data_IF_242435457473
#
_entry.id   IF_242435457473
#
_cell.length_a   1.000
_cell.length_b   1.000
_cell.length_c   1.000
_cell.angle_alpha   90.00
_cell.angle_beta   90.00
_cell.angle_gamma   90.00
#
_symmetry.space_group_name_H-M   'P 1'
#
loop_
_entity.id
_entity.type
_entity.pdbx_description
1 polymer ?
#
# COMPACT_ATOMS: atom_id res chain seq x y z
N UNK A 1 -21.75 -21.92 1.50
CA UNK A 1 -21.48 -21.82 1.53
C UNK A 1 -20.74 -21.56 1.37
N UNK A 2 -20.57 -21.20 1.38
CA UNK A 2 -20.02 -20.43 1.24
C UNK A 2 -19.67 -20.20 0.64
N UNK A 3 -19.25 -20.10 0.03
CA UNK A 3 -18.37 -20.28 0.05
C UNK A 3 -18.29 -19.90 -0.77
N UNK A 4 -18.75 -20.64 -1.82
CA UNK A 4 -18.37 -21.51 -2.20
C UNK A 4 -18.50 -20.38 -3.56
N UNK A 5 -18.51 -19.00 -3.52
CA UNK A 5 -18.62 -18.38 -4.13
C UNK A 5 -17.22 -18.47 -4.84
N UNK A 6 -16.86 -18.25 -5.86
CA UNK A 6 -15.66 -17.69 -6.83
C UNK A 6 -14.50 -16.61 -6.24
N UNK A 7 -14.05 -16.82 -5.67
CA UNK A 7 -13.28 -15.61 -4.99
C UNK A 7 -12.42 -15.20 -6.01
N UNK A 8 -11.60 -15.87 -6.64
CA UNK A 8 -11.03 -15.15 -8.12
C UNK A 8 -11.70 -14.00 -8.54
N UNK A 9 -12.91 -14.56 -8.73
CA UNK A 9 -13.85 -13.52 -9.37
C UNK A 9 -14.43 -12.10 -8.79
N UNK A 10 -14.57 -13.06 -7.35
CA UNK A 10 -15.38 -11.57 -6.24
C UNK A 10 -14.47 -10.83 -5.43
N UNK A 11 -13.45 -11.84 -5.37
CA UNK A 11 -12.70 -11.06 -4.25
C UNK A 11 -12.32 -10.06 -4.34
N UNK A 12 -12.02 -8.98 -4.12
CA UNK A 12 -11.58 -7.29 -4.18
C UNK A 12 -10.21 -7.54 -4.07
N UNK A 13 -9.61 -6.68 -4.75
CA UNK A 13 -7.64 -6.67 -4.90
C UNK A 13 -7.65 -5.68 -3.50
N UNK A 14 -7.18 -6.62 -2.36
CA UNK A 14 -6.93 -5.61 -1.22
C UNK A 14 -5.98 -4.52 -0.66
N UNK A 15 -5.08 -4.71 -2.05
CA UNK A 15 -4.11 -3.42 -2.27
C UNK A 15 -4.64 -2.53 -2.57
N UNK A 16 -5.66 -2.69 -4.14
CA UNK A 16 -6.45 -1.38 -4.06
C UNK A 16 -7.60 -0.77 -3.33
N UNK A 17 -7.83 -1.54 -2.24
CA UNK A 17 -9.10 -1.16 -1.94
C UNK A 17 -8.25 -0.38 -0.57
N UNK A 18 -7.00 -0.87 -0.31
CA UNK A 18 -5.98 0.25 0.78
C UNK A 18 -5.66 1.35 0.48
N UNK A 19 -5.36 1.30 -1.23
CA UNK A 19 -5.21 3.01 -1.62
C UNK A 19 -6.24 3.65 -1.49
N UNK A 20 -7.82 2.78 -2.21
CA UNK A 20 -8.80 3.97 -2.15
C UNK A 20 -8.83 4.23 -1.13
N UNK A 21 -8.83 3.76 0.27
CA UNK A 21 -9.50 3.91 1.35
C UNK A 21 -8.08 5.16 1.82
N UNK A 22 -6.99 5.33 1.48
CA UNK A 22 -6.23 6.63 1.94
C UNK A 22 -6.68 7.28 0.78
N UNK A 23 -7.08 7.11 -0.39
CA UNK A 23 -7.39 8.21 -1.09
C UNK A 23 -8.85 9.01 -0.91
N UNK A 24 -9.82 8.27 -0.35
CA UNK A 24 -10.65 8.76 0.31
C UNK A 24 -10.83 9.44 2.07
N UNK A 25 -9.71 9.12 2.56
CA UNK A 25 -9.42 9.59 4.04
C UNK A 25 -8.77 10.79 3.83
N UNK A 26 -7.90 11.21 2.48
CA UNK A 26 -7.83 12.40 2.55
C UNK A 26 -8.79 13.31 1.33
N UNK A 27 -9.02 12.58 0.86
CA UNK A 27 -10.59 13.39 0.15
C UNK A 27 -11.05 14.20 1.48
N UNK A 28 -11.33 13.52 2.50
CA UNK A 28 -12.63 13.54 3.22
C UNK A 28 -11.67 14.70 4.33
N UNK A 29 -10.11 14.50 4.73
CA UNK A 29 -9.63 15.10 5.74
C UNK A 29 -8.14 15.85 5.29
N UNK A 30 -8.40 16.54 3.89
CA UNK A 30 -7.54 17.28 3.30
C UNK A 30 -6.17 17.52 4.04
N UNK A 31 -5.44 17.45 3.36
CA UNK A 31 -3.53 17.88 4.12
C UNK A 31 -3.80 19.73 3.63
N UNK A 32 -4.51 20.03 2.87
CA UNK A 32 -4.23 21.41 3.03
C UNK A 32 -5.17 21.89 1.97
N UNK A 33 -6.14 23.17 2.19
CA UNK A 33 -7.18 23.40 1.26
C UNK A 33 -7.04 23.50 -0.21
N UNK A 34 -5.54 24.18 -0.12
CA UNK A 34 -4.97 24.55 -1.39
C UNK A 34 -4.73 23.12 -2.27
N UNK A 35 -4.57 22.56 -1.73
CA UNK A 35 -4.15 20.98 -2.20
C UNK A 35 -4.81 20.06 -1.81
N UNK A 36 -6.07 19.44 -2.36
CA UNK A 36 -7.54 18.57 -1.72
C UNK A 36 -6.76 17.33 -2.21
N UNK A 37 -6.05 17.33 -3.12
CA UNK A 37 -5.49 16.12 -3.78
C UNK A 37 -4.16 15.53 -3.18
N UNK A 38 -3.40 16.54 -2.26
CA UNK A 38 -2.33 15.99 -1.73
C UNK A 38 -2.07 14.72 -0.66
N UNK A 39 -1.35 13.66 -0.29
CA UNK A 39 -1.28 12.62 0.34
C UNK A 39 -0.27 13.31 1.27
N UNK A 40 -0.64 13.11 2.30
CA UNK A 40 0.23 13.11 3.74
C UNK A 40 1.36 11.81 3.82
N UNK A 41 2.34 11.38 3.19
CA UNK A 41 3.15 10.19 3.15
C UNK A 41 3.23 10.04 4.69
N UNK A 42 4.02 11.00 5.60
CA UNK A 42 4.05 10.66 6.59
C UNK A 42 2.96 10.14 7.56
N UNK A 43 1.53 10.47 7.25
CA UNK A 43 0.68 9.93 8.23
C UNK A 43 0.38 8.81 7.54
N UNK A 44 0.82 8.45 6.00
CA UNK A 44 0.46 6.79 5.59
C UNK A 44 1.68 5.82 5.99
N UNK A 45 2.68 6.13 6.41
CA UNK A 45 3.45 5.37 6.83
C UNK A 45 3.66 5.18 8.23
N UNK A 46 3.02 6.54 9.11
CA UNK A 46 2.44 6.05 10.49
C UNK A 46 1.67 5.09 9.97
N UNK A 47 0.76 5.22 10.08
CA UNK A 47 -0.47 4.28 9.72
C UNK A 47 -0.65 3.08 9.63
N UNK A 48 0.52 2.68 8.56
CA UNK A 48 0.82 1.58 7.90
C UNK A 48 1.52 0.70 9.13
N UNK A 49 2.54 1.54 9.57
CA UNK A 49 3.49 0.91 10.62
C UNK A 49 2.56 0.55 11.91
N UNK A 50 1.88 1.58 12.42
CA UNK A 50 0.81 1.01 13.48
C UNK A 50 0.18 -0.49 13.45
N UNK A 51 -0.49 -0.20 12.35
CA UNK A 51 -1.55 -1.35 11.44
C UNK A 51 -0.63 -2.51 11.46
N UNK A 52 0.49 -2.82 10.63
CA UNK A 52 1.79 -3.45 10.31
C UNK A 52 1.90 -4.58 12.34
N UNK A 53 2.42 -3.03 13.07
CA UNK A 53 2.68 -4.16 14.79
C UNK A 53 1.41 -4.87 15.29
N UNK A 54 0.22 -3.68 15.23
CA UNK A 54 -1.18 -4.61 15.61
C UNK A 54 -0.92 -6.03 15.21
N UNK A 55 -1.08 -6.08 13.93
CA UNK A 55 -1.48 -6.98 13.50
C UNK A 55 -0.29 -8.24 13.63
N UNK A 56 0.85 -8.15 13.91
CA UNK A 56 2.11 -8.77 14.38
C UNK A 56 2.01 -9.21 15.50
N UNK A 57 1.45 -8.27 16.49
CA UNK A 57 1.38 -8.27 18.03
C UNK A 57 1.67 -9.22 18.61
N UNK A 58 0.66 -10.47 18.15
CA UNK A 58 0.35 -11.68 18.92
C UNK A 58 1.01 -12.63 18.57
N UNK A 59 2.62 -12.32 17.67
CA UNK A 59 3.33 -13.26 17.01
C UNK A 59 4.76 -13.42 18.18
N UNK A 60 5.40 -14.55 18.37
CA UNK A 60 6.86 -14.27 19.04
C UNK A 60 7.62 -13.47 17.99
N UNK A 61 8.67 -13.20 19.26
CA UNK A 61 9.84 -12.13 19.07
C UNK A 61 10.31 -12.65 17.28
N UNK A 62 10.47 -14.60 17.02
CA UNK A 62 10.84 -14.79 16.09
C UNK A 62 10.26 -14.58 14.53
N UNK A 63 8.49 -15.01 15.00
CA UNK A 63 8.15 -14.30 14.00
C UNK A 63 7.64 -12.97 13.70
N UNK A 64 7.37 -12.17 14.36
CA UNK A 64 7.53 -10.59 14.43
C UNK A 64 8.54 -9.99 13.64
N UNK A 65 10.01 -10.38 13.90
CA UNK A 65 10.93 -10.32 13.32
C UNK A 65 10.57 -10.57 11.94
N UNK A 66 10.21 -12.03 11.58
CA UNK A 66 10.42 -12.53 10.16
C UNK A 66 9.40 -12.00 8.95
N UNK A 67 8.24 -11.49 10.06
CA UNK A 67 7.24 -11.37 9.06
C UNK A 67 7.61 -9.39 8.65
N UNK A 68 8.08 -8.66 9.82
CA UNK A 68 9.26 -7.48 9.62
C UNK A 68 9.98 -7.41 8.21
N UNK A 69 10.70 -8.36 8.39
CA UNK A 69 11.84 -8.86 7.19
C UNK A 69 11.48 -8.67 6.11
N UNK A 70 10.36 -9.83 6.06
CA UNK A 70 9.80 -9.97 5.18
C UNK A 70 8.96 -8.43 4.25
N UNK A 71 8.11 -7.95 5.12
CA UNK A 71 7.81 -6.64 4.82
C UNK A 71 8.71 -5.96 3.96
N UNK A 72 9.63 -5.84 4.42
CA UNK A 72 10.46 -4.93 3.95
C UNK A 72 11.17 -5.40 2.91
N UNK A 73 11.39 -6.56 2.88
CA UNK A 73 12.07 -7.28 1.08
C UNK A 73 10.92 -6.78 0.26
N UNK A 74 9.60 -7.22 0.76
CA UNK A 74 8.87 -6.88 -0.61
C UNK A 74 8.70 -5.38 -0.90
N UNK A 75 8.95 -4.56 0.05
CA UNK A 75 8.10 -2.67 -0.26
C UNK A 75 9.47 -2.93 -1.24
N UNK A 76 11.00 -2.88 -0.84
CA UNK A 76 12.27 -2.72 -1.72
C UNK A 76 11.72 -3.44 -3.17
N UNK A 77 11.63 -5.24 -2.93
CA UNK A 77 11.19 -5.37 -4.09
C UNK A 77 9.93 -4.72 -5.37
N UNK A 78 9.12 -3.88 -4.67
CA UNK A 78 7.81 -3.64 -5.67
C UNK A 78 8.53 -2.33 -6.06
N UNK A 79 9.17 -1.36 -5.03
CA UNK A 79 9.69 -0.19 -5.68
C UNK A 79 10.59 -0.17 -6.69
N UNK A 80 11.52 -1.51 -6.64
CA UNK A 80 12.52 -1.52 -7.81
C UNK A 80 11.66 -1.53 -8.62
N UNK A 81 10.83 -2.78 -8.94
CA UNK A 81 9.75 -3.15 -10.14
C UNK A 81 8.88 -1.62 -10.38
N UNK A 82 8.35 -0.81 -10.10
CA UNK A 82 8.04 0.18 -10.22
C UNK A 82 8.54 1.32 -10.32
N UNK A 83 9.53 1.36 -10.04
CA UNK A 83 10.81 2.49 -10.84
C UNK A 83 11.08 1.96 -12.27
N UNK A 84 11.18 0.73 -11.83
CA UNK A 84 11.85 0.52 -13.86
C UNK A 84 10.85 0.37 -14.64
N UNK A 85 9.68 0.61 -14.51
CA UNK A 85 7.90 0.75 -14.73
C UNK A 85 8.14 2.03 -15.52
N UNK A 86 8.25 2.83 -14.24
CA UNK A 86 8.83 4.49 -14.43
C UNK A 86 9.67 4.90 -15.84
N UNK A 87 11.25 4.01 -15.73
CA UNK A 87 12.12 4.24 -16.61
C UNK A 87 11.44 3.63 -18.07
N UNK A 88 11.00 2.76 -18.17
CA UNK A 88 10.74 2.09 -18.94
C UNK A 88 9.49 3.21 -19.71
N UNK A 89 8.84 3.77 -19.00
CA UNK A 89 7.50 4.38 -19.60
C UNK A 89 7.81 5.70 -20.29
N UNK A 90 8.64 6.48 -19.30
CA UNK A 90 9.47 7.28 -19.65
C UNK A 90 10.22 7.33 -20.83
N UNK A 91 10.94 6.27 -21.05
CA UNK A 91 11.59 5.83 -22.06
C UNK A 91 11.13 5.74 -23.39
N UNK A 92 9.83 5.10 -23.62
CA UNK A 92 8.74 5.03 -24.33
C UNK A 92 8.04 6.29 -24.25
N UNK A 93 7.40 6.67 -24.22
CA UNK A 93 6.51 7.80 -24.25
C UNK A 93 7.02 9.07 -23.76
N UNK A 94 8.05 9.30 -22.85
CA UNK A 94 8.39 10.58 -22.26
C UNK A 94 7.34 11.25 -21.41
N UNK A 95 6.17 11.01 -21.15
CA UNK A 95 5.31 11.99 -20.82
C UNK A 95 4.74 11.28 -19.55
N UNK A 96 5.11 10.38 -19.17
CA UNK A 96 4.37 10.22 -17.88
C UNK A 96 4.55 10.71 -16.51
N UNK A 97 3.95 11.12 -16.09
CA UNK A 97 4.12 12.20 -15.14
C UNK A 97 4.46 12.77 -14.86
#
# INVERSE_FOLDING_TARGET
MAEERNEDEERPCLHCLIVEMIDDFFAEYPVSTDEPDAIDTDEVITAVAKTVAELTYSLDDAGRQKMIEQLMGEIMSYDAEYRQQDELGAAGSGARH
#
